data_IF_006646597514
#
_entry.id   IF_006646597514
#
_cell.length_a   1.000
_cell.length_b   1.000
_cell.length_c   1.000
_cell.angle_alpha   90.00
_cell.angle_beta   90.00
_cell.angle_gamma   90.00
#
_symmetry.space_group_name_H-M   'P 1'
#
loop_
_entity.id
_entity.type
_entity.pdbx_description
1 polymer ?
#
# COMPACT_ATOMS: atom_id res chain seq x y z
N UNK A 1 4.53 24.42 18.46
CA UNK A 1 3.67 23.58 16.88
C UNK A 1 5.07 22.86 16.99
N UNK A 2 6.43 23.12 16.47
CA UNK A 2 7.77 22.62 16.18
C UNK A 2 8.08 21.43 17.01
N UNK A 3 8.13 21.87 18.26
CA UNK A 3 8.22 20.76 19.44
C UNK A 3 7.25 19.63 19.70
N UNK A 4 6.01 19.95 19.54
CA UNK A 4 4.77 19.48 19.62
C UNK A 4 4.92 17.75 18.17
N UNK A 5 4.96 18.45 16.54
CA UNK A 5 5.34 17.74 15.99
C UNK A 5 6.90 17.06 16.08
N UNK A 6 8.11 17.80 16.62
CA UNK A 6 9.08 16.68 16.43
C UNK A 6 9.02 15.27 17.68
N UNK A 7 7.98 15.70 19.09
CA UNK A 7 7.62 14.64 19.76
C UNK A 7 6.49 13.92 18.91
N UNK A 8 5.79 14.15 18.84
CA UNK A 8 4.45 13.21 17.48
C UNK A 8 5.37 12.67 16.54
N UNK A 9 6.95 12.48 15.94
CA UNK A 9 7.48 12.27 15.00
C UNK A 9 8.56 11.00 15.92
N UNK A 10 8.94 11.83 16.91
CA UNK A 10 9.88 10.85 17.59
C UNK A 10 9.06 9.68 18.22
N UNK A 11 7.79 9.86 18.41
CA UNK A 11 7.12 8.73 19.16
C UNK A 11 6.42 7.94 18.17
N UNK A 12 6.12 8.04 17.01
CA UNK A 12 5.93 7.39 15.78
C UNK A 12 7.38 6.71 15.24
N UNK A 13 8.25 7.39 15.25
CA UNK A 13 9.10 6.52 14.49
C UNK A 13 10.19 5.80 15.85
N UNK A 14 9.72 5.90 17.27
CA UNK A 14 9.55 5.10 18.35
C UNK A 14 9.00 3.85 18.55
N UNK A 15 7.69 4.34 18.10
CA UNK A 15 6.57 2.85 18.33
C UNK A 15 6.87 1.61 16.92
N UNK A 16 7.23 2.86 15.66
CA UNK A 16 7.35 1.51 14.92
C UNK A 16 8.95 1.45 15.06
N UNK A 17 10.36 1.26 15.75
CA UNK A 17 11.46 0.97 15.66
C UNK A 17 10.74 0.16 16.94
N UNK A 18 10.21 0.13 17.81
CA UNK A 18 10.77 -0.62 19.14
C UNK A 18 10.24 -1.55 19.34
N UNK A 19 10.07 -2.74 18.53
CA UNK A 19 9.59 -3.74 18.58
C UNK A 19 9.77 -5.14 17.55
N UNK A 20 11.01 -5.03 16.65
CA UNK A 20 11.58 -6.51 16.37
C UNK A 20 12.90 -6.48 16.88
N UNK A 21 13.21 -7.48 17.34
CA UNK A 21 14.14 -8.38 16.79
C UNK A 21 14.30 -8.75 15.92
N UNK A 22 14.65 -7.94 14.90
CA UNK A 22 14.64 -8.45 13.32
C UNK A 22 15.69 -9.27 13.41
N UNK A 23 15.26 -10.90 12.72
CA UNK A 23 16.02 -12.07 12.83
C UNK A 23 17.27 -11.72 12.39
N UNK A 24 18.13 -12.60 12.76
CA UNK A 24 19.56 -12.62 11.85
C UNK A 24 19.40 -13.15 10.58
N UNK A 25 18.08 -14.06 9.99
CA UNK A 25 17.94 -14.51 8.96
C UNK A 25 17.87 -13.56 7.78
N UNK A 26 16.60 -12.59 8.67
CA UNK A 26 15.80 -11.69 7.81
C UNK A 26 17.24 -10.66 7.44
N UNK A 27 17.71 -9.95 8.20
CA UNK A 27 18.69 -8.68 8.05
C UNK A 27 19.70 -9.71 7.24
N UNK A 28 20.09 -10.23 7.02
CA UNK A 28 20.91 -11.30 6.41
C UNK A 28 20.44 -11.37 4.98
N UNK A 29 19.02 -11.92 4.62
CA UNK A 29 18.32 -12.16 3.38
C UNK A 29 18.20 -10.40 2.86
N UNK A 30 17.43 -9.36 3.45
CA UNK A 30 17.36 -7.97 2.89
C UNK A 30 18.53 -7.03 3.25
N UNK A 31 19.74 -7.46 3.76
CA UNK A 31 20.70 -6.87 3.61
C UNK A 31 21.16 -5.66 2.29
N UNK A 32 21.27 -4.17 2.10
CA UNK A 32 21.11 -3.72 0.98
C UNK A 32 19.92 -3.34 0.54
N UNK A 33 18.30 -3.68 0.82
CA UNK A 33 17.48 -3.56 -0.15
C UNK A 33 16.38 -2.83 1.36
N UNK A 34 17.08 -3.11 2.31
CA UNK A 34 16.33 -2.17 3.59
C UNK A 34 15.48 -0.56 2.74
N UNK A 35 14.54 -0.48 3.31
CA UNK A 35 13.57 0.94 3.46
C UNK A 35 13.95 1.42 4.23
N UNK A 36 14.48 2.74 4.61
CA UNK A 36 14.74 3.15 5.86
C UNK A 36 13.96 4.44 6.09
N UNK A 37 12.91 3.98 7.06
CA UNK A 37 11.83 5.10 7.44
C UNK A 37 12.63 6.55 8.08
N UNK A 38 13.29 5.97 9.12
CA UNK A 38 13.57 7.28 9.68
C UNK A 38 14.52 8.36 8.92
N UNK A 39 15.37 7.95 8.09
CA UNK A 39 15.96 8.75 7.21
C UNK A 39 15.01 9.42 5.80
N UNK A 40 14.04 8.79 5.20
CA UNK A 40 13.10 9.15 4.83
C UNK A 40 12.49 10.19 5.62
N UNK A 41 11.97 10.63 6.63
CA UNK A 41 11.66 11.17 7.56
C UNK A 41 12.06 12.35 7.53
N UNK A 42 13.87 12.38 8.03
CA UNK A 42 14.49 13.50 8.38
C UNK A 42 14.82 14.15 6.90
N UNK A 43 14.70 13.58 5.57
CA UNK A 43 14.64 14.00 4.42
C UNK A 43 13.37 14.47 3.90
N UNK A 44 12.06 14.42 4.40
CA UNK A 44 11.03 14.90 3.53
C UNK A 44 9.95 15.68 4.52
N UNK A 45 10.40 15.59 5.86
CA UNK A 45 10.15 16.52 7.15
C UNK A 45 9.95 18.38 6.95
N UNK A 46 11.41 18.45 6.20
CA UNK A 46 11.62 19.97 6.45
C UNK A 46 11.34 20.55 5.08
N UNK A 47 11.34 19.99 4.15
CA UNK A 47 11.47 20.56 2.52
C UNK A 47 9.85 20.68 2.45
N UNK A 48 8.96 20.17 2.81
CA UNK A 48 7.44 20.69 2.77
C UNK A 48 6.82 21.38 3.63
N UNK A 49 7.31 21.92 4.70
CA UNK A 49 7.18 22.99 5.28
C UNK A 49 8.08 24.56 5.66
N UNK A 50 9.09 23.67 4.55
CA UNK A 50 9.34 25.38 3.98
C UNK A 50 8.95 25.81 2.98
N UNK A 51 8.55 24.91 1.97
CA UNK A 51 7.36 25.41 0.91
C UNK A 51 6.66 26.31 1.16
N UNK A 52 5.68 25.74 2.33
CA UNK A 52 4.25 26.58 2.87
C UNK A 52 4.71 27.80 3.64
N UNK A 53 6.06 28.13 3.57
CA UNK A 53 6.29 29.55 4.30
C UNK A 53 6.93 30.66 3.33
N UNK A 54 6.90 29.86 2.37
CA UNK A 54 7.32 30.96 1.15
C UNK A 54 6.71 31.40 0.26
N UNK A 55 6.19 32.72 0.61
CA UNK A 55 4.87 34.10 0.21
C UNK A 55 4.93 33.88 -2.05
N UNK A 56 5.85 33.30 -2.04
CA UNK A 56 6.05 33.59 -3.85
C UNK A 56 5.65 32.91 -4.68
N UNK A 57 4.92 32.21 -3.87
CA UNK A 57 5.03 30.91 -4.78
C UNK A 57 3.15 30.59 -5.16
N UNK A 58 2.58 31.64 -5.23
CA UNK A 58 0.97 31.85 -5.07
C UNK A 58 0.43 31.71 -6.89
N UNK A 59 1.19 31.83 -7.48
CA UNK A 59 0.95 31.33 -9.46
C UNK A 59 0.91 30.05 -9.69
N UNK A 60 1.40 28.37 -8.70
CA UNK A 60 1.46 27.43 -9.30
C UNK A 60 0.27 26.41 -8.29
N UNK A 61 -0.14 27.08 -7.08
CA UNK A 61 -0.76 26.37 -6.89
C UNK A 61 -2.31 25.74 -8.08
N UNK A 62 -2.55 24.56 -7.43
CA UNK A 62 -3.59 23.74 -7.95
C UNK A 62 -4.95 24.31 -7.08
N UNK A 63 -6.27 25.02 -7.77
CA UNK A 63 -7.35 25.56 -7.35
C UNK A 63 -8.77 24.59 -7.61
N UNK A 64 -7.99 23.89 -8.30
CA UNK A 64 -9.63 23.16 -9.06
C UNK A 64 -9.14 21.48 -9.24
N UNK A 65 -10.30 20.75 -9.03
CA UNK A 65 -10.27 19.52 -9.48
C UNK A 65 -9.71 19.00 -10.71
N UNK A 66 -9.77 20.12 -12.08
CA UNK A 66 -9.71 19.89 -13.55
C UNK A 66 -8.03 20.11 -13.54
N UNK A 67 -8.01 20.85 -12.55
CA UNK A 67 -5.62 21.03 -12.29
C UNK A 67 -5.32 19.55 -11.89
N UNK A 68 -6.38 19.23 -10.65
CA UNK A 68 -5.38 18.14 -10.05
C UNK A 68 -5.78 16.44 -11.00
N UNK A 69 -6.62 16.42 -11.57
CA UNK A 69 -6.58 15.82 -12.96
C UNK A 69 -5.87 15.51 -13.70
N UNK A 70 -5.43 17.07 -14.70
CA UNK A 70 -4.65 16.88 -15.71
C UNK A 70 -3.26 16.62 -14.97
N UNK A 71 -2.44 16.64 -13.30
CA UNK A 71 -1.46 16.17 -12.58
C UNK A 71 -1.65 14.44 -12.88
N UNK A 72 -2.46 14.42 -12.44
CA UNK A 72 -2.85 13.21 -12.41
C UNK A 72 -2.81 11.76 -13.20
N UNK A 73 -3.60 12.87 -14.68
CA UNK A 73 -3.26 12.22 -15.91
C UNK A 73 -1.60 12.22 -16.68
N UNK A 74 -1.00 13.35 -16.43
CA UNK A 74 0.47 13.25 -16.35
C UNK A 74 1.16 12.09 -15.81
N UNK A 75 1.07 11.97 -14.64
CA UNK A 75 1.47 10.84 -13.59
C UNK A 75 1.32 9.41 -14.46
N UNK A 76 -0.04 9.59 -15.09
CA UNK A 76 -0.38 8.01 -15.13
C UNK A 76 0.55 7.43 -16.89
N UNK A 77 0.71 8.87 -17.46
CA UNK A 77 1.25 9.23 -19.09
C UNK A 77 2.72 8.43 -18.58
N UNK A 78 3.37 8.77 -17.78
CA UNK A 78 4.65 8.71 -17.14
C UNK A 78 4.63 7.10 -16.81
N UNK A 79 4.10 5.94 -16.02
CA UNK A 79 4.17 5.71 -15.32
C UNK A 79 3.40 4.34 -16.74
N UNK A 80 2.48 4.76 -17.66
CA UNK A 80 2.00 3.89 -19.50
C UNK A 80 3.89 3.86 -19.89
N UNK A 81 4.57 5.42 -20.42
CA UNK A 81 5.84 5.28 -20.78
C UNK A 81 6.90 4.65 -20.08
N UNK A 82 6.97 4.23 -18.74
CA UNK A 82 8.00 3.80 -18.07
C UNK A 82 7.78 1.98 -18.47
N UNK A 83 6.54 1.51 -18.04
CA UNK A 83 6.09 0.39 -18.93
C UNK A 83 6.76 0.17 -19.94
N UNK A 84 6.46 0.78 -20.95
CA UNK A 84 6.59 0.80 -22.43
C UNK A 84 8.40 0.77 -22.51
N UNK A 85 9.16 1.47 -21.73
CA UNK A 85 10.43 1.59 -22.08
C UNK A 85 10.71 0.33 -21.35
N UNK A 86 10.72 -0.55 -20.11
CA UNK A 86 10.98 -2.02 -19.53
C UNK A 86 10.78 -3.16 -20.71
N UNK A 87 9.42 -2.70 -21.46
CA UNK A 87 9.31 -3.42 -23.00
C UNK A 87 10.42 -3.73 -23.75
N UNK A 88 10.78 -2.52 -24.16
CA UNK A 88 11.49 -1.86 -24.80
C UNK A 88 13.09 -3.14 -24.33
N UNK A 89 13.49 -2.59 -23.03
CA UNK A 89 14.86 -2.56 -22.85
C UNK A 89 14.82 -4.10 -22.97
N UNK A 90 13.43 -5.13 -22.32
CA UNK A 90 13.39 -6.52 -22.40
C UNK A 90 13.67 -7.23 -23.75
N UNK A 91 13.13 -6.56 -24.93
CA UNK A 91 13.45 -6.94 -25.96
C UNK A 91 14.81 -6.62 -26.65
N UNK A 92 15.33 -5.95 -26.01
CA UNK A 92 16.78 -5.45 -26.57
C UNK A 92 17.67 -6.57 -25.72
N UNK A 93 17.73 -7.03 -24.28
CA UNK A 93 18.03 -8.09 -23.64
C UNK A 93 18.01 -9.39 -24.84
N UNK A 94 16.60 -9.72 -24.99
CA UNK A 94 16.13 -10.91 -25.73
C UNK A 94 17.16 -10.95 -27.38
N UNK A 95 17.15 -9.81 -28.02
CA UNK A 95 17.68 -10.01 -29.39
C UNK A 95 19.42 -10.02 -28.98
N UNK A 96 20.09 -9.48 -28.22
CA UNK A 96 21.39 -9.58 -27.70
C UNK A 96 21.72 -11.06 -27.07
N UNK A 97 20.50 -11.65 -26.35
CA UNK A 97 20.46 -13.36 -26.19
C UNK A 97 20.75 -14.22 -27.12
N UNK A 98 19.63 -13.76 -28.28
CA UNK A 98 19.62 -14.54 -29.57
C UNK A 98 21.26 -14.34 -30.87
N UNK A 99 21.53 -13.38 -30.64
CA UNK A 99 22.93 -13.19 -31.29
C UNK A 99 23.57 -13.86 -30.98
N UNK A 100 23.84 -14.20 -29.01
CA UNK A 100 24.91 -15.00 -28.59
C UNK A 100 24.94 -16.28 -28.79
N UNK A 101 23.29 -16.72 -28.93
CA UNK A 101 22.68 -18.25 -28.99
C UNK A 101 22.99 -18.95 -30.47
N UNK A 102 23.10 -17.51 -31.97
CA UNK A 102 23.19 -17.70 -32.96
C UNK A 102 22.05 -18.22 -33.44
N UNK A 103 20.89 -17.58 -32.85
CA UNK A 103 19.37 -17.95 -33.37
C UNK A 103 18.59 -16.79 -34.10
N UNK A 104 19.68 -15.62 -34.45
CA UNK A 104 18.97 -14.63 -35.13
C UNK A 104 20.33 -14.32 -35.73
N UNK A 105 19.81 -14.01 -37.30
CA UNK A 105 21.13 -13.05 -38.12
C UNK A 105 21.42 -12.07 -37.46
N UNK A 106 22.49 -11.89 -37.31
CA UNK A 106 23.31 -10.61 -37.14
C UNK A 106 23.11 -9.16 -37.60
N UNK A 107 22.36 -9.40 -38.52
CA UNK A 107 23.19 -7.83 -39.31
C UNK A 107 21.19 -7.75 -39.12
N UNK A 108 20.08 -8.68 -39.29
CA UNK A 108 18.54 -7.79 -38.87
C UNK A 108 18.80 -7.78 -37.48
N UNK A 109 19.27 -8.37 -36.60
CA UNK A 109 19.13 -8.14 -35.14
C UNK A 109 19.83 -6.79 -34.97
N UNK A 110 20.75 -6.64 -35.17
CA UNK A 110 21.58 -5.19 -35.19
C UNK A 110 20.34 -4.03 -36.22
N UNK A 111 19.86 -4.19 -37.21
CA UNK A 111 18.68 -3.22 -37.46
C UNK A 111 17.88 -3.01 -36.54
N UNK A 112 17.17 -4.38 -35.79
CA UNK A 112 16.12 -4.08 -34.49
C UNK A 112 17.04 -3.51 -33.33
N UNK A 113 18.51 -3.69 -32.85
CA UNK A 113 18.29 -3.31 -32.16
C UNK A 113 18.88 -1.68 -32.43
N UNK A 114 19.14 -0.89 -33.43
CA UNK A 114 18.53 0.01 -33.27
C UNK A 114 17.50 0.70 -33.42
N UNK A 115 16.34 0.12 -34.24
CA UNK A 115 15.59 0.92 -33.98
C UNK A 115 14.38 0.70 -32.50
N UNK A 116 14.81 -0.10 -31.87
CA UNK A 116 14.74 -0.03 -30.42
C UNK A 116 15.59 0.91 -29.50
N UNK A 117 16.48 1.04 -29.69
CA UNK A 117 17.27 2.29 -29.13
C UNK A 117 17.14 3.49 -29.78
N UNK A 118 16.83 3.79 -31.08
CA UNK A 118 16.47 5.06 -30.62
C UNK A 118 15.08 5.40 -30.60
N UNK A 119 13.99 4.79 -30.71
CA UNK A 119 12.52 4.91 -29.33
C UNK A 119 12.92 4.99 -27.78
N UNK A 120 13.75 4.14 -27.29
CA UNK A 120 14.23 3.80 -26.04
C UNK A 120 14.95 5.73 -25.58
N UNK A 121 14.98 6.57 -26.81
CA UNK A 121 16.02 7.70 -26.48
C UNK A 121 14.88 8.39 -26.37
N UNK A 122 14.03 8.54 -27.80
CA UNK A 122 12.79 9.49 -27.19
C UNK A 122 12.00 9.34 -26.25
N UNK A 123 11.70 7.96 -25.81
CA UNK A 123 10.98 7.72 -24.50
C UNK A 123 11.57 8.14 -23.49
N UNK A 124 12.52 8.18 -23.15
CA UNK A 124 13.40 8.53 -21.98
C UNK A 124 13.79 10.13 -21.85
N UNK A 125 13.63 10.65 -23.15
CA UNK A 125 13.73 12.28 -23.15
C UNK A 125 11.95 13.12 -22.99
N UNK A 126 11.13 11.70 -23.00
CA UNK A 126 9.91 12.20 -23.30
C UNK A 126 9.35 12.55 -21.72
N UNK A 127 9.62 10.90 -21.21
CA UNK A 127 9.50 10.98 -19.54
C UNK A 127 10.33 11.83 -18.68
N UNK A 128 11.85 12.44 -18.65
CA UNK A 128 12.48 12.92 -18.32
C UNK A 128 11.53 14.52 -18.32
N UNK A 129 11.07 14.88 -19.57
CA UNK A 129 10.42 16.15 -19.44
C UNK A 129 8.99 16.30 -18.85
N UNK A 130 8.24 14.88 -18.90
CA UNK A 130 7.28 14.63 -18.20
C UNK A 130 7.40 14.83 -16.88
N UNK A 131 8.56 14.33 -16.33
CA UNK A 131 8.72 14.28 -14.68
C UNK A 131 9.66 15.85 -13.99
N UNK A 132 10.30 16.35 -15.04
CA UNK A 132 10.10 17.62 -14.44
C UNK A 132 9.02 18.37 -14.38
N UNK A 133 8.10 18.70 -15.18
CA UNK A 133 6.48 18.96 -14.87
C UNK A 133 5.76 18.19 -13.62
N UNK A 134 5.80 17.01 -13.58
CA UNK A 134 5.58 16.10 -12.55
C UNK A 134 6.03 17.07 -11.20
N UNK A 135 7.47 17.03 -11.01
CA UNK A 135 7.95 17.99 -9.86
C UNK A 135 7.38 18.79 -9.33
N UNK A 136 7.45 19.95 -10.22
CA UNK A 136 7.10 20.88 -9.82
C UNK A 136 5.81 21.74 -9.42
N UNK A 137 4.86 20.84 -9.84
CA UNK A 137 3.48 20.09 -9.90
C UNK A 137 3.19 19.64 -8.11
N UNK A 138 4.31 18.61 -8.03
CA UNK A 138 3.77 17.44 -7.31
C UNK A 138 3.28 18.10 -5.50
N UNK A 139 3.91 19.19 -5.44
CA UNK A 139 3.55 19.38 -3.57
C UNK A 139 2.59 20.44 -3.85
N UNK A 140 1.93 20.91 -5.03
CA UNK A 140 0.78 21.99 -4.85
C UNK A 140 -0.60 20.97 -5.15
N UNK A 141 -0.33 19.74 -6.10
CA UNK A 141 -1.50 18.55 -5.89
C UNK A 141 -1.22 18.03 -4.29
N UNK A 142 -0.39 17.46 -3.89
CA UNK A 142 -0.41 17.20 -2.58
C UNK A 142 -1.59 18.05 -1.47
N UNK A 143 -1.01 19.65 -1.95
CA UNK A 143 -1.05 20.53 -0.33
C UNK A 143 -3.25 20.36 -1.14
N UNK A 144 -3.79 20.32 -2.48
CA UNK A 144 -4.95 20.10 -2.41
C UNK A 144 -5.63 19.29 -1.98
N UNK A 145 -5.03 17.97 -1.93
CA UNK A 145 -5.78 16.43 -1.44
C UNK A 145 -5.47 16.25 0.05
N UNK A 146 -4.61 17.16 0.67
CA UNK A 146 -4.41 17.37 1.92
C UNK A 146 -5.95 18.45 2.83
N UNK A 147 -5.71 19.45 1.93
CA UNK A 147 -7.27 20.13 2.07
C UNK A 147 -8.38 19.75 1.73
N UNK A 148 -8.71 18.71 0.96
CA UNK A 148 -9.74 18.06 0.81
C UNK A 148 -10.13 17.06 1.58
N UNK A 149 -8.78 16.02 2.25
CA UNK A 149 -8.74 14.92 3.49
C UNK A 149 -9.06 15.72 4.54
N UNK A 150 -8.55 16.79 4.90
CA UNK A 150 -8.72 17.69 5.94
C UNK A 150 -10.11 17.94 6.57
N UNK A 151 -10.80 18.37 5.29
CA UNK A 151 -12.11 18.70 5.58
C UNK A 151 -13.15 17.35 5.52
N UNK A 152 -13.02 16.69 5.02
CA UNK A 152 -13.78 15.04 4.99
C UNK A 152 -13.45 14.73 6.29
N UNK A 153 -12.46 14.46 7.14
CA UNK A 153 -12.18 14.18 8.29
C UNK A 153 -12.61 15.02 9.39
N UNK A 154 -12.74 16.31 9.11
CA UNK A 154 -13.33 16.97 9.86
C UNK A 154 -14.68 16.73 9.86
N UNK A 155 -15.28 17.00 8.96
CA UNK A 155 -17.09 16.50 8.80
C UNK A 155 -17.79 15.36 9.53
N UNK A 156 -16.60 14.09 9.93
CA UNK A 156 -16.96 13.35 10.38
C UNK A 156 -16.71 13.28 12.01
N UNK A 157 -15.89 14.68 12.36
CA UNK A 157 -15.92 14.81 13.84
C UNK A 157 -14.63 14.26 14.41
N UNK A 158 -13.80 14.09 13.69
CA UNK A 158 -12.35 13.44 14.55
C UNK A 158 -11.56 14.40 14.98
N UNK A 159 -11.98 14.30 16.23
CA UNK A 159 -10.89 15.27 17.31
C UNK A 159 -10.29 14.12 18.19
N UNK A 160 -8.93 14.86 18.68
CA UNK A 160 -8.12 14.49 19.90
C UNK A 160 -9.13 14.90 21.42
N UNK A 161 -9.06 16.32 21.46
CA UNK A 161 -9.49 16.93 22.74
C UNK A 161 -10.58 18.04 22.21
N UNK A 162 -11.78 17.53 21.97
CA UNK A 162 -13.03 18.79 22.07
C UNK A 162 -12.66 19.99 21.48
N UNK A 163 -11.84 19.55 20.23
CA UNK A 163 -11.94 20.74 19.12
C UNK A 163 -9.93 21.69 19.27
N UNK A 164 -9.42 21.04 20.51
CA UNK A 164 -7.66 21.41 20.38
C UNK A 164 -6.79 20.84 19.85
N UNK A 165 -6.84 19.62 19.74
CA UNK A 165 -5.53 19.17 18.66
C UNK A 165 -6.15 18.04 17.87
N UNK A 166 -5.65 18.59 16.52
CA UNK A 166 -5.70 17.47 15.11
C UNK A 166 -4.50 17.34 15.02
N UNK A 167 -4.54 16.29 13.96
CA UNK A 167 -2.92 15.98 13.38
C UNK A 167 -3.15 16.58 11.85
N UNK A 168 -1.88 17.32 11.64
CA UNK A 168 -2.49 17.78 10.54
C UNK A 168 -2.61 16.28 9.29
N UNK A 169 -3.42 16.72 8.47
CA UNK A 169 -2.99 15.88 7.06
C UNK A 169 -1.77 16.27 6.13
N UNK A 170 -0.63 15.26 6.40
CA UNK A 170 0.51 15.26 5.64
C UNK A 170 0.78 14.32 4.72
N UNK A 171 0.79 14.18 3.41
CA UNK A 171 1.27 13.11 2.55
C UNK A 171 2.08 13.61 1.19
N UNK A 172 2.84 12.44 0.70
CA UNK A 172 4.03 12.16 -0.36
C UNK A 172 3.16 11.38 -1.39
N UNK A 173 3.36 11.65 -2.20
CA UNK A 173 2.65 11.14 -3.64
C UNK A 173 4.02 10.42 -4.38
N UNK A 174 4.49 9.35 -4.00
CA UNK A 174 5.68 8.31 -4.30
C UNK A 174 5.26 7.13 -4.83
N UNK A 175 6.77 6.23 -5.38
CA UNK A 175 6.40 4.81 -5.34
C UNK A 175 6.29 4.74 -3.60
N UNK A 176 6.03 3.96 -3.56
CA UNK A 176 6.36 3.18 -1.97
C UNK A 176 7.10 2.06 -1.97
N UNK A 177 7.42 1.97 -1.12
CA UNK A 177 8.62 0.31 -0.37
C UNK A 177 7.47 -0.88 -0.67
N UNK A 178 8.39 -1.48 -0.80
CA UNK A 178 7.66 -2.89 -1.06
C UNK A 178 7.47 -3.39 0.35
N UNK A 179 6.68 -4.72 0.99
CA UNK A 179 7.03 -5.10 2.45
C UNK A 179 7.56 -6.29 2.00
N UNK A 180 8.16 -7.11 2.26
CA UNK A 180 8.51 -8.61 2.91
C UNK A 180 7.58 -8.77 3.89
N UNK A 181 6.72 -9.88 3.64
CA UNK A 181 6.08 -10.41 4.36
C UNK A 181 6.68 -12.13 4.84
N UNK A 182 6.67 -12.37 5.81
CA UNK A 182 7.61 -13.95 6.56
C UNK A 182 6.52 -14.66 7.26
N UNK A 183 5.94 -16.40 6.86
CA UNK A 183 4.96 -16.78 7.52
C UNK A 183 5.51 -18.38 7.74
N UNK A 184 5.09 -18.87 8.76
CA UNK A 184 5.77 -20.27 9.08
C UNK A 184 5.23 -21.09 7.81
N UNK A 185 6.03 -22.20 7.29
CA UNK A 185 5.02 -23.02 6.68
C UNK A 185 3.82 -24.01 6.82
N UNK A 186 3.85 -24.08 8.07
CA UNK A 186 2.84 -24.89 8.89
C UNK A 186 1.57 -24.48 8.92
N UNK A 187 1.25 -23.12 9.33
CA UNK A 187 0.19 -21.89 9.66
C UNK A 187 0.33 -20.85 9.02
N UNK A 188 -0.95 -19.93 8.31
CA UNK A 188 -0.79 -19.30 8.10
C UNK A 188 -0.65 -17.73 9.43
N UNK A 189 0.49 -17.08 9.49
CA UNK A 189 0.46 -16.37 10.39
C UNK A 189 1.78 -15.43 10.04
N UNK A 190 0.87 -14.04 10.39
CA UNK A 190 2.12 -13.13 9.86
C UNK A 190 3.37 -12.75 11.17
N UNK A 191 4.41 -13.62 11.14
CA UNK A 191 5.34 -13.55 11.73
C UNK A 191 6.43 -12.31 11.58
N UNK A 192 6.68 -11.86 11.03
CA UNK A 192 7.68 -11.00 10.59
C UNK A 192 7.48 -10.18 9.54
N UNK A 193 7.68 -8.54 9.13
CA UNK A 193 7.51 -7.75 8.02
C UNK A 193 8.85 -6.99 7.90
N UNK A 194 9.01 -6.86 6.49
CA UNK A 194 10.58 -5.96 6.42
C UNK A 194 10.32 -4.64 5.28
N UNK A 195 10.02 -3.54 5.46
CA UNK A 195 9.94 -2.68 4.13
C UNK A 195 11.11 -3.01 3.63
N UNK A 196 11.19 -3.01 2.36
CA UNK A 196 12.30 -2.90 1.29
C UNK A 196 12.08 -1.71 0.45
N UNK A 197 13.13 -1.02 -0.25
CA UNK A 197 12.88 0.22 -1.04
C UNK A 197 12.18 -0.42 -2.29
N UNK A 198 11.44 0.58 -2.85
CA UNK A 198 10.40 0.74 -4.08
C UNK A 198 10.68 0.17 -5.51
N UNK A 199 12.12 0.17 -5.58
CA UNK A 199 12.62 -0.05 -6.88
C UNK A 199 13.82 -1.95 -7.04
N UNK A 200 13.70 -2.60 -5.93
CA UNK A 200 14.54 -3.72 -5.85
C UNK A 200 13.55 -4.52 -6.49
N UNK A 201 14.65 -5.23 -7.76
CA UNK A 201 14.39 -5.66 -8.70
C UNK A 201 13.17 -6.79 -8.60
N UNK A 202 13.03 -7.87 -9.49
CA UNK A 202 12.49 -9.05 -9.29
C UNK A 202 13.13 -10.29 -9.24
N UNK A 203 14.20 -10.05 -9.71
CA UNK A 203 15.28 -11.16 -9.49
C UNK A 203 15.78 -11.35 -7.80
N UNK A 204 16.23 -10.21 -7.23
CA UNK A 204 16.17 -9.82 -6.02
C UNK A 204 14.96 -10.37 -4.82
N UNK A 205 13.91 -10.03 -5.42
CA UNK A 205 12.70 -10.44 -4.55
C UNK A 205 12.80 -12.29 -4.89
N UNK A 206 12.89 -12.68 -5.78
CA UNK A 206 12.61 -14.13 -5.86
C UNK A 206 13.93 -14.56 -5.23
N UNK A 207 14.91 -14.37 -5.48
CA UNK A 207 15.86 -14.58 -4.52
C UNK A 207 15.82 -14.67 -3.08
N UNK A 208 15.61 -13.79 -2.58
CA UNK A 208 14.90 -13.59 -1.50
C UNK A 208 14.12 -14.68 -0.61
N UNK A 209 13.37 -14.91 -1.53
CA UNK A 209 11.51 -15.70 -1.20
C UNK A 209 12.35 -17.09 -1.05
N UNK A 210 13.40 -17.33 -1.91
CA UNK A 210 13.65 -18.83 -2.11
C UNK A 210 14.50 -19.04 -0.99
N UNK A 211 15.69 -18.46 -0.88
CA UNK A 211 16.45 -18.48 0.37
C UNK A 211 15.37 -18.38 1.80
N UNK A 212 14.76 -17.39 2.01
CA UNK A 212 13.27 -18.16 2.87
C UNK A 212 12.80 -19.31 3.07
N UNK A 213 13.10 -19.83 1.77
CA UNK A 213 11.90 -20.85 1.75
C UNK A 213 13.19 -22.05 1.85
N UNK A 214 14.23 -22.51 1.07
CA UNK A 214 15.13 -23.57 1.12
C UNK A 214 15.91 -23.67 2.05
N UNK A 215 16.92 -22.55 3.12
CA UNK A 215 17.66 -22.51 3.85
C UNK A 215 16.91 -22.38 4.76
N UNK A 216 15.91 -21.30 5.24
CA UNK A 216 14.81 -21.02 6.55
C UNK A 216 13.87 -21.77 6.68
N UNK A 217 12.37 -22.87 5.98
CA UNK A 217 11.76 -23.33 5.89
C UNK A 217 10.92 -22.45 5.71
N UNK A 218 10.80 -21.36 5.63
CA UNK A 218 9.97 -20.18 5.75
C UNK A 218 9.12 -20.06 4.46
N UNK A 219 7.87 -19.64 4.71
CA UNK A 219 6.70 -18.83 3.38
C UNK A 219 7.29 -17.49 3.26
N UNK A 220 7.78 -16.82 2.27
CA UNK A 220 7.77 -15.52 1.93
C UNK A 220 7.23 -14.65 0.72
N UNK A 221 6.85 -13.42 0.74
CA UNK A 221 6.25 -13.21 -0.22
C UNK A 221 6.70 -11.35 0.28
N UNK A 222 7.02 -10.46 -1.12
CA UNK A 222 7.19 -9.25 -1.55
C UNK A 222 6.00 -8.64 -2.06
N UNK A 223 5.23 -8.11 -1.40
CA UNK A 223 4.04 -7.48 -2.07
C UNK A 223 4.23 -5.33 -2.04
N UNK A 224 3.51 -5.31 -2.81
CA UNK A 224 3.55 -3.78 -3.23
C UNK A 224 2.21 -3.19 -1.88
N UNK A 225 3.37 -1.96 -1.08
CA UNK A 225 2.52 -1.33 -0.45
C UNK A 225 1.36 -0.65 -1.07
N UNK A 226 0.06 0.02 -0.44
CA UNK A 226 -0.63 1.13 -1.02
C UNK A 226 -0.25 2.67 -0.48
N UNK A 227 0.23 2.62 1.13
CA UNK A 227 0.98 3.42 1.80
C UNK A 227 1.59 2.95 2.82
N UNK A 228 2.52 4.02 3.48
CA UNK A 228 3.36 3.34 5.20
C UNK A 228 2.96 4.80 5.43
N UNK A 229 2.41 4.55 6.93
CA UNK A 229 2.34 5.79 7.88
C UNK A 229 3.33 6.26 8.62
N UNK A 230 4.06 6.62 7.84
CA UNK A 230 5.16 8.20 8.23
C UNK A 230 4.78 9.62 7.98
N UNK A 231 5.31 10.12 8.73
CA UNK A 231 5.13 12.01 8.49
C UNK A 231 6.02 12.43 7.57
N UNK A 232 5.36 13.14 6.48
CA UNK A 232 4.69 12.63 5.30
C UNK A 232 4.01 11.53 5.41
N UNK A 233 2.88 10.60 5.07
CA UNK A 233 2.45 9.76 4.96
C UNK A 233 2.96 9.23 3.68
N UNK A 234 3.57 8.42 3.52
CA UNK A 234 3.73 7.76 1.85
C UNK A 234 2.37 7.36 1.34
N UNK A 235 2.06 7.90 -0.36
CA UNK A 235 0.72 7.36 -0.29
C UNK A 235 1.30 7.05 -2.07
N UNK A 236 1.11 5.50 -2.73
CA UNK A 236 1.10 5.20 -3.78
C UNK A 236 0.32 6.15 -5.22
N UNK A 237 0.89 6.63 -5.64
CA UNK A 237 0.62 6.97 -6.89
C UNK A 237 -0.47 6.40 -7.84
N UNK A 238 -1.90 6.85 -8.62
CA UNK A 238 -2.86 6.09 -8.84
C UNK A 238 -4.18 6.87 -9.07
N UNK A 239 -4.85 6.36 -9.26
CA UNK A 239 -6.59 6.70 -9.27
C UNK A 239 -7.05 7.82 -8.07
N UNK A 240 -7.58 8.81 -8.13
CA UNK A 240 -8.11 9.72 -7.62
C UNK A 240 -8.85 9.48 -6.16
N UNK A 241 -9.64 8.12 -6.25
CA UNK A 241 -10.19 7.74 -5.16
C UNK A 241 -9.19 6.98 -4.34
N UNK A 242 -8.97 6.04 -4.71
CA UNK A 242 -7.35 5.37 -4.52
C UNK A 242 -6.44 6.12 -3.73
N UNK A 243 -5.93 6.81 -4.16
CA UNK A 243 -4.92 8.16 -3.28
C UNK A 243 -6.16 8.22 -2.01
N UNK A 244 -7.15 8.92 -1.80
CA UNK A 244 -7.84 9.65 -1.31
C UNK A 244 -7.95 8.48 0.16
N UNK A 245 -8.42 7.75 -0.64
CA UNK A 245 -8.76 6.60 0.61
C UNK A 245 -7.57 5.99 1.36
N UNK A 246 -6.63 5.55 0.93
CA UNK A 246 -5.17 5.41 1.53
C UNK A 246 -4.77 6.58 1.91
N UNK A 247 -5.21 7.75 1.88
CA UNK A 247 -4.35 8.68 2.67
C UNK A 247 -5.12 9.09 3.59
N UNK A 248 -6.45 9.22 3.85
CA UNK A 248 -7.47 8.85 4.63
C UNK A 248 -6.73 7.73 5.71
N UNK A 249 -6.35 6.24 5.29
CA UNK A 249 -6.53 4.88 6.26
C UNK A 249 -4.94 5.50 6.60
N UNK A 250 -3.87 6.19 6.00
CA UNK A 250 -2.70 5.87 6.82
C UNK A 250 -2.64 6.75 7.63
N UNK A 251 -3.11 8.18 7.90
CA UNK A 251 -3.20 9.11 8.55
C UNK A 251 -4.11 8.70 9.83
N UNK A 252 -5.13 7.82 9.74
CA UNK A 252 -5.73 7.06 10.79
C UNK A 252 -4.90 6.30 11.40
N UNK A 253 -3.90 5.75 11.13
CA UNK A 253 -2.55 5.32 12.01
C UNK A 253 -1.97 5.98 12.86
N UNK A 254 -1.77 7.03 11.92
CA UNK A 254 -1.01 8.14 12.63
C UNK A 254 -1.50 9.02 13.81
N UNK A 255 -2.98 8.42 13.55
CA UNK A 255 -3.76 9.18 14.93
C UNK A 255 -4.04 8.37 15.90
N UNK A 256 -4.35 6.99 15.36
CA UNK A 256 -4.17 5.98 16.16
C UNK A 256 -3.24 5.73 17.37
N UNK A 257 -1.90 5.83 16.99
CA UNK A 257 -0.59 5.63 17.33
C UNK A 257 -0.16 6.49 19.35
N UNK A 258 -0.90 7.72 18.88
CA UNK A 258 -1.33 8.04 20.77
C UNK A 258 -2.29 7.48 21.45
N UNK A 259 -2.86 6.98 21.00
CA UNK A 259 -3.65 6.19 22.00
C UNK A 259 -3.72 4.51 21.95
N UNK A 260 -4.06 4.07 22.75
CA UNK A 260 -4.49 2.40 23.51
C UNK A 260 -4.36 1.61 21.90
N UNK A 261 -5.43 1.87 21.38
CA UNK A 261 -5.57 0.89 20.02
C UNK A 261 -4.64 1.33 18.72
N UNK A 262 -3.44 2.02 18.58
CA UNK A 262 -2.86 1.86 17.77
C UNK A 262 -1.72 1.58 18.41
N UNK A 263 -1.03 1.61 19.79
CA UNK A 263 -0.10 0.97 20.61
C UNK A 263 -0.25 -0.67 20.30
N UNK A 264 -1.32 -0.83 20.66
CA UNK A 264 -1.46 -2.38 20.42
C UNK A 264 -1.86 -3.08 19.22
N UNK A 265 -1.46 -2.58 18.16
CA UNK A 265 -1.37 -2.89 16.84
C UNK A 265 -0.02 -4.48 16.89
N UNK A 266 0.84 -4.10 17.49
CA UNK A 266 2.09 -4.67 17.64
C UNK A 266 1.83 -5.71 18.96
N UNK A 267 1.22 -6.14 19.79
CA UNK A 267 0.77 -6.96 20.65
C UNK A 267 0.07 -8.02 20.54
N UNK A 268 -0.60 -7.94 19.00
CA UNK A 268 -1.15 -9.75 18.76
C UNK A 268 -2.17 -9.80 17.36
N UNK A 269 -1.84 -10.35 16.25
CA UNK A 269 -2.21 -10.44 14.98
C UNK A 269 -3.89 -9.97 15.00
N UNK A 270 -4.41 -10.08 15.93
CA UNK A 270 -6.31 -10.13 16.27
C UNK A 270 -5.88 -8.23 15.97
N UNK A 271 -5.04 -7.79 17.44
CA UNK A 271 -5.36 -6.76 17.28
C UNK A 271 -4.83 -5.77 15.95
N UNK A 272 -3.57 -6.16 15.59
CA UNK A 272 -3.40 -6.00 13.86
C UNK A 272 -4.22 -5.62 13.41
N UNK A 273 -4.79 -6.99 12.57
CA UNK A 273 -5.98 -6.93 11.87
C UNK A 273 -7.08 -6.01 12.42
N UNK A 274 -7.61 -5.69 13.37
CA UNK A 274 -8.39 -4.81 13.81
C UNK A 274 -8.05 -3.89 13.46
N UNK A 275 -6.62 -3.14 14.00
CA UNK A 275 -6.60 -1.88 14.03
C UNK A 275 -6.73 -1.55 12.29
N UNK A 276 -6.01 -2.71 11.27
CA UNK A 276 -5.49 -2.21 9.91
C UNK A 276 -7.61 -1.94 9.29
N UNK A 277 -8.19 -3.47 9.66
CA UNK A 277 -9.92 -3.29 9.18
C UNK A 277 -10.55 -1.71 9.79
N UNK A 278 -10.12 -1.57 10.91
CA UNK A 278 -10.92 0.22 11.73
C UNK A 278 -10.02 0.97 10.26
N UNK A 279 -9.29 0.75 9.74
CA UNK A 279 -8.41 1.89 9.13
C UNK A 279 -8.62 2.19 7.85
N UNK A 280 -8.94 1.02 7.34
CA UNK A 280 -10.16 -0.04 5.93
C UNK A 280 -11.10 0.97 6.01
N UNK A 281 -12.12 0.75 6.89
CA UNK A 281 -13.22 1.45 7.31
C UNK A 281 -13.22 3.13 7.43
N UNK A 282 -12.40 3.48 7.42
CA UNK A 282 -12.31 4.75 7.97
C UNK A 282 -11.75 5.51 6.61
N UNK A 283 -10.56 4.94 5.85
CA UNK A 283 -10.28 5.39 5.02
C UNK A 283 -11.11 5.56 3.79
N UNK A 284 -12.02 4.16 3.13
CA UNK A 284 -13.14 4.27 2.71
C UNK A 284 -13.91 5.53 2.83
N UNK A 285 -14.62 5.56 3.62
CA UNK A 285 -15.40 6.49 3.82
C UNK A 285 -14.97 7.84 3.76
N UNK A 286 -14.07 8.26 4.39
CA UNK A 286 -13.38 9.83 4.28
C UNK A 286 -12.88 9.97 3.10
N UNK A 287 -12.20 8.69 1.92
CA UNK A 287 -12.05 9.19 0.84
C UNK A 287 -12.88 9.30 0.03
N UNK A 288 -13.88 8.59 0.02
CA UNK A 288 -15.80 8.85 -0.75
C UNK A 288 -15.88 10.30 -0.12
N UNK A 289 -16.10 10.64 0.83
CA UNK A 289 -16.48 12.29 1.08
C UNK A 289 -16.03 13.43 0.24
N UNK A 290 -13.84 12.79 0.79
CA UNK A 290 -12.96 13.57 -0.03
C UNK A 290 -13.14 14.12 -1.53
N UNK A 291 -13.38 12.42 -2.06
CA UNK A 291 -13.57 12.29 -3.60
C UNK A 291 -14.85 13.05 -4.33
N UNK A 292 -15.45 12.80 -3.15
CA UNK A 292 -17.70 13.46 -3.77
C UNK A 292 -17.33 14.91 -3.51
N UNK A 293 -16.71 15.75 -3.27
CA UNK A 293 -16.53 16.67 -2.44
C UNK A 293 -15.36 17.44 -3.99
N UNK A 294 -14.34 16.77 -3.86
CA UNK A 294 -13.43 17.21 -5.05
C UNK A 294 -14.41 17.20 -6.93
N UNK A 295 -14.81 16.31 -6.73
CA UNK A 295 -15.39 16.09 -7.93
C UNK A 295 -17.20 16.75 -8.27
N UNK A 296 -17.50 17.18 -7.15
CA UNK A 296 -18.41 18.05 -7.03
C UNK A 296 -19.61 17.21 -7.82
N UNK A 297 -19.82 15.38 -7.47
CA UNK A 297 -20.43 13.97 -7.73
C UNK A 297 -20.25 13.44 -6.83
N UNK A 298 -21.65 12.62 -6.22
CA UNK A 298 -22.10 11.37 -5.66
C UNK A 298 -21.11 10.37 -6.64
N UNK A 299 -20.56 9.53 -5.69
CA UNK A 299 -20.66 8.23 -6.26
C UNK A 299 -21.06 7.34 -6.31
N UNK A 300 -21.83 6.82 -7.78
CA UNK A 300 -22.37 5.70 -8.48
C UNK A 300 -22.27 4.65 -7.32
N UNK A 301 -22.69 3.41 -7.23
CA UNK A 301 -22.66 2.43 -6.27
C UNK A 301 -21.79 1.27 -7.20
N UNK A 302 -21.79 1.69 -8.56
CA UNK A 302 -21.58 0.84 -9.39
C UNK A 302 -19.39 1.34 -9.86
N UNK A 303 -18.89 2.67 -9.41
CA UNK A 303 -17.71 2.70 -9.46
C UNK A 303 -16.90 1.91 -8.42
N UNK A 304 -17.59 1.79 -6.83
CA UNK A 304 -17.17 0.38 -6.15
C UNK A 304 -16.86 -0.72 -6.40
N UNK A 305 -17.29 -1.30 -7.82
CA UNK A 305 -17.07 -2.84 -8.20
C UNK A 305 -15.91 -2.54 -9.07
N UNK A 306 -14.87 -3.00 -8.19
CA UNK A 306 -13.49 -3.16 -9.21
C UNK A 306 -13.67 -3.92 -10.37
N UNK A 307 -13.24 -3.10 -11.36
CA UNK A 307 -13.54 -3.71 -12.72
C UNK A 307 -13.53 -5.41 -12.93
N UNK A 308 -14.73 -6.08 -13.16
CA UNK A 308 -14.55 -7.65 -12.57
C UNK A 308 -13.99 -8.22 -14.13
N UNK A 309 -13.02 -8.50 -13.62
CA UNK A 309 -12.08 -8.72 -15.40
C UNK A 309 -13.09 -10.01 -16.21
N UNK A 310 -13.71 -11.07 -14.90
CA UNK A 310 -14.97 -11.89 -15.40
C UNK A 310 -15.62 -11.74 -15.17
N UNK A 311 -16.97 -11.28 -15.26
CA UNK A 311 -18.63 -11.54 -14.78
C UNK A 311 -19.11 -12.43 -14.47
N UNK A 312 -18.51 -13.52 -14.74
CA UNK A 312 -18.89 -14.92 -14.42
C UNK A 312 -17.99 -15.64 -13.16
N UNK A 313 -16.39 -14.98 -13.01
CA UNK A 313 -15.91 -15.65 -12.04
C UNK A 313 -15.83 -14.72 -10.88
N UNK A 314 -16.36 -15.26 -9.42
CA UNK A 314 -16.51 -14.91 -8.16
C UNK A 314 -15.24 -15.01 -7.56
N UNK A 315 -14.42 -13.82 -7.92
CA UNK A 315 -12.84 -13.60 -7.16
C UNK A 315 -12.80 -13.86 -5.15
N UNK A 316 -13.83 -13.38 -4.61
CA UNK A 316 -13.97 -13.06 -3.60
C UNK A 316 -14.38 -14.92 -2.68
N UNK A 317 -15.14 -14.82 -3.17
CA UNK A 317 -16.02 -16.74 -3.33
C UNK A 317 -14.55 -17.62 -3.27
N UNK A 318 -13.82 -17.39 -4.34
CA UNK A 318 -12.84 -18.53 -4.65
C UNK A 318 -11.59 -17.75 -3.55
N UNK A 319 -11.07 -17.25 -3.55
CA UNK A 319 -10.14 -16.47 -2.38
C UNK A 319 -10.88 -17.35 -1.16
N UNK A 320 -11.89 -16.72 -1.05
CA UNK A 320 -12.26 -17.52 0.59
C UNK A 320 -12.27 -18.77 0.69
N UNK A 321 -12.73 -19.58 -0.24
CA UNK A 321 -12.74 -21.35 -0.30
C UNK A 321 -11.18 -21.93 -0.42
N UNK A 322 -10.35 -21.34 -1.30
CA UNK A 322 -8.97 -21.01 -1.22
C UNK A 322 -8.09 -21.12 0.00
N UNK A 323 -8.89 -19.99 0.74
CA UNK A 323 -7.85 -19.94 2.30
C UNK A 323 -8.58 -21.17 3.04
N UNK A 324 -9.65 -21.69 3.32
CA UNK A 324 -10.30 -22.49 3.95
C UNK A 324 -10.01 -24.10 3.69
N UNK A 325 -9.47 -24.39 2.52
CA UNK A 325 -8.43 -25.75 2.39
C UNK A 325 -7.68 -25.84 2.57
N UNK A 326 -6.45 -24.96 2.24
CA UNK A 326 -5.33 -24.07 2.98
C UNK A 326 -4.97 -24.49 4.48
N UNK A 327 -6.11 -23.78 4.94
CA UNK A 327 -6.29 -23.63 6.92
C UNK A 327 -6.18 -25.67 7.12
N UNK A 328 -7.15 -26.10 6.61
CA UNK A 328 -7.37 -27.32 6.59
C UNK A 328 -6.51 -28.14 6.32
N UNK A 329 -5.97 -28.35 5.54
CA UNK A 329 -4.51 -28.90 4.96
C UNK A 329 -3.79 -28.60 5.93
N UNK A 330 -3.44 -27.19 6.17
CA UNK A 330 -2.30 -27.35 7.14
C UNK A 330 -2.26 -27.89 8.32
N UNK A 331 -3.47 -27.52 9.15
CA UNK A 331 -4.33 -28.07 10.44
C UNK A 331 -3.86 -29.91 10.45
N UNK A 332 -3.77 -30.69 9.68
CA UNK A 332 -3.64 -32.04 9.16
C UNK A 332 -2.26 -32.00 9.27
N UNK A 333 -1.29 -31.14 9.36
CA UNK A 333 -0.04 -31.52 9.05
C UNK A 333 0.37 -31.27 7.37
N UNK A 334 -0.38 -31.11 6.40
CA UNK A 334 -0.09 -31.38 5.04
C UNK A 334 0.43 -30.29 4.30
N UNK A 335 1.77 -29.76 4.42
CA UNK A 335 2.22 -28.67 4.34
C UNK A 335 2.67 -28.63 2.79
N UNK A 336 2.81 -29.81 1.96
CA UNK A 336 3.01 -29.81 0.87
C UNK A 336 2.02 -30.20 -0.04
N UNK A 337 0.93 -30.69 0.37
CA UNK A 337 -0.16 -30.63 -0.11
C UNK A 337 -0.89 -29.71 -0.73
N UNK A 338 -0.73 -28.48 0.72
CA UNK A 338 -1.42 -27.32 0.43
C UNK A 338 -0.56 -26.19 -0.38
N UNK A 339 0.45 -26.37 -0.26
CA UNK A 339 1.73 -25.33 -1.19
C UNK A 339 1.34 -25.96 -3.20
N UNK A 340 1.27 -27.33 -2.85
CA UNK A 340 0.41 -27.43 -4.10
C UNK A 340 -0.34 -26.80 -4.61
N UNK A 341 -1.68 -27.29 -3.70
CA UNK A 341 -2.71 -26.54 -3.77
C UNK A 341 -3.21 -25.24 -4.46
N UNK A 342 -2.22 -24.54 -3.61
CA UNK A 342 -1.93 -23.04 -3.68
C UNK A 342 -1.95 -22.69 -4.88
N UNK A 343 -0.76 -23.23 -5.64
CA UNK A 343 0.07 -22.90 -7.11
C UNK A 343 -1.26 -23.48 -8.44
N UNK A 344 -1.75 -24.63 -7.65
CA UNK A 344 -2.96 -25.06 -9.02
C UNK A 344 -4.02 -24.10 -8.54
N UNK A 345 -4.25 -23.31 -7.54
CA UNK A 345 -5.25 -22.30 -7.32
C UNK A 345 -4.85 -21.13 -7.97
N UNK A 346 -3.46 -20.77 -8.17
CA UNK A 346 -2.87 -19.27 -8.81
C UNK A 346 -3.24 -19.62 -10.15
N UNK A 347 -3.00 -20.99 -10.59
CA UNK A 347 -3.01 -21.13 -12.26
C UNK A 347 -4.70 -20.70 -12.61
N UNK A 348 -5.60 -21.11 -11.59
CA UNK A 348 -7.10 -20.82 -11.67
C UNK A 348 -7.03 -19.42 -11.83
N UNK A 349 -6.84 -18.83 -11.20
CA UNK A 349 -7.05 -17.16 -11.09
C UNK A 349 -6.22 -16.29 -12.64
N UNK A 350 -5.14 -16.77 -12.58
CA UNK A 350 -4.58 -16.40 -14.27
C UNK A 350 -5.33 -16.96 -15.16
N UNK A 351 -6.09 -17.77 -15.36
CA UNK A 351 -6.91 -18.09 -16.27
C UNK A 351 -8.36 -17.72 -16.51
N UNK A 352 -8.80 -16.61 -15.78
CA UNK A 352 -9.50 -15.77 -15.21
C UNK A 352 -9.35 -14.22 -15.07
N UNK A 353 -7.44 -14.23 -15.83
CA UNK A 353 -6.85 -12.76 -15.88
C UNK A 353 -6.69 -12.33 -14.84
N UNK A 354 -6.97 -12.73 -13.64
CA UNK A 354 -5.97 -12.52 -12.37
C UNK A 354 -4.63 -13.01 -11.99
N UNK A 355 -4.28 -11.39 -12.62
CA UNK A 355 -2.54 -11.76 -12.59
C UNK A 355 -1.78 -11.79 -11.07
N UNK A 356 -2.21 -12.84 -10.16
CA UNK A 356 -1.30 -12.81 -9.08
C UNK A 356 -0.10 -13.79 -8.71
N UNK A 357 0.76 -13.07 -8.58
CA UNK A 357 2.40 -13.46 -9.21
C UNK A 357 2.54 -15.60 -8.08
N UNK A 358 2.44 -15.13 -6.32
CA UNK A 358 2.72 -15.88 -5.93
C UNK A 358 1.23 -15.68 -4.67
N UNK A 359 1.04 -17.27 -4.66
CA UNK A 359 -0.08 -17.59 -3.06
C UNK A 359 0.65 -18.48 -2.36
N UNK A 360 0.76 -17.78 -1.08
CA UNK A 360 1.53 -19.00 -0.09
C UNK A 360 1.01 -18.65 0.72
N UNK A 361 1.40 -19.45 2.22
CA UNK A 361 1.05 -19.04 3.70
C UNK A 361 0.98 -17.37 4.18
N UNK A 362 2.64 -16.85 3.60
CA UNK A 362 2.72 -15.42 3.48
C UNK A 362 1.71 -14.40 2.61
N UNK A 363 1.52 -15.14 1.52
CA UNK A 363 0.29 -13.91 0.82
C UNK A 363 -1.50 -13.86 1.72
N UNK A 364 -2.02 -15.29 2.49
CA UNK A 364 -3.05 -15.30 3.46
C UNK A 364 -2.46 -14.45 4.35
N UNK A 365 -1.34 -14.30 5.11
CA UNK A 365 -1.19 -13.80 6.60
C UNK A 365 -1.41 -12.27 6.14
N UNK A 366 -0.76 -11.90 4.94
CA UNK A 366 -0.97 -10.35 4.58
C UNK A 366 -2.87 -9.63 4.42
N UNK A 367 -2.37 -10.62 3.47
CA UNK A 367 -3.95 -9.74 2.72
C UNK A 367 -5.51 -10.40 3.47
N UNK A 368 -5.29 -11.60 4.26
CA UNK A 368 -5.93 -11.91 5.81
C UNK A 368 -5.91 -10.81 6.59
N UNK A 369 -5.11 -10.38 6.58
CA UNK A 369 -5.09 -8.91 7.88
C UNK A 369 -5.96 -7.99 7.69
N UNK A 370 -6.62 -7.52 6.49
CA UNK A 370 -7.73 -6.25 6.14
C UNK A 370 -8.80 -7.50 6.19
N UNK A 371 -9.53 -7.44 7.81
CA UNK A 371 -10.61 -8.17 7.60
C UNK A 371 -12.05 -8.07 6.55
N UNK A 372 -12.01 -7.17 6.17
CA UNK A 372 -13.02 -6.59 4.51
C UNK A 372 -11.93 -7.60 3.29
N UNK A 373 -11.16 -7.96 3.19
CA UNK A 373 -10.57 -9.02 2.22
C UNK A 373 -11.50 -10.07 1.92
N UNK A 374 -11.22 -10.76 1.07
CA UNK A 374 -11.83 -12.19 1.03
C UNK A 374 -10.94 -13.43 1.37
N UNK A 375 -9.63 -12.94 1.41
CA UNK A 375 -7.98 -13.92 2.03
C UNK A 375 -8.78 -13.82 3.73
N UNK A 376 -9.21 -12.68 4.37
CA UNK A 376 -9.70 -13.37 5.60
C UNK A 376 -10.71 -14.13 6.18
N UNK A 377 -10.20 -15.05 7.39
CA UNK A 377 -10.97 -15.82 8.09
C UNK A 377 -11.60 -15.63 9.06
N UNK A 378 -11.25 -14.06 9.22
CA UNK A 378 -12.17 -13.39 10.91
C UNK A 378 -13.35 -12.79 10.45
N UNK A 379 -14.15 -12.46 11.44
CA UNK A 379 -15.20 -12.08 11.25
C UNK A 379 -15.19 -10.32 11.97
N UNK A 380 -13.96 -9.41 11.87
CA UNK A 380 -13.79 -8.35 12.61
C UNK A 380 -14.77 -7.05 11.86
N UNK A 381 -14.64 -7.28 10.70
CA UNK A 381 -14.97 -6.31 9.51
C UNK A 381 -16.22 -6.01 9.62
N UNK A 382 -17.15 -7.56 10.02
CA UNK A 382 -18.40 -7.41 10.24
C UNK A 382 -18.68 -6.93 11.18
N UNK A 383 -18.14 -7.37 12.68
CA UNK A 383 -18.00 -6.66 14.16
C UNK A 383 -17.76 -4.99 14.11
N UNK A 384 -17.03 -4.92 13.12
CA UNK A 384 -16.65 -3.17 13.17
C UNK A 384 -18.27 -2.63 12.76
N UNK A 385 -18.40 -3.21 11.33
CA UNK A 385 -19.39 -2.62 11.19
C UNK A 385 -20.90 -2.31 11.55
N UNK A 386 -21.13 -3.61 12.57
CA UNK A 386 -22.09 -3.26 13.47
C UNK A 386 -21.71 -2.21 14.29
N UNK A 387 -20.58 -2.26 15.19
CA UNK A 387 -20.29 -1.37 15.93
C UNK A 387 -20.82 -0.26 15.38
N UNK A 388 -20.00 0.53 13.72
CA UNK A 388 -20.38 1.29 13.53
C UNK A 388 -21.45 2.19 13.30
N UNK A 389 -22.18 1.20 12.79
CA UNK A 389 -23.92 1.73 12.92
C UNK A 389 -24.51 1.99 14.23
N UNK A 390 -24.26 2.05 15.08
CA UNK A 390 -24.48 2.31 16.23
C UNK A 390 -24.15 4.37 16.95
N UNK A 391 -23.50 4.41 15.52
CA UNK A 391 -22.86 5.58 15.47
C UNK A 391 -23.37 6.62 15.04
N UNK A 392 -23.76 8.04 15.08
CA UNK A 392 -24.16 8.79 14.07
C UNK A 392 -23.20 9.32 13.10
N UNK A 393 -21.55 9.55 13.44
CA UNK A 393 -20.28 9.30 12.72
C UNK A 393 -19.31 8.60 13.00
N UNK A 394 -18.43 8.91 12.13
CA UNK A 394 -17.31 7.93 12.54
C UNK A 394 -16.52 8.91 13.14
N UNK A 395 -16.38 9.95 13.75
CA UNK A 395 -15.92 10.38 14.99
C UNK A 395 -16.01 9.63 15.75
N UNK A 396 -17.24 9.71 16.50
CA UNK A 396 -18.27 9.25 17.76
C UNK A 396 -17.63 7.76 17.80
N UNK A 397 -17.62 7.02 16.79
CA UNK A 397 -16.69 5.50 16.89
C UNK A 397 -15.62 5.45 17.00
N UNK A 398 -14.54 6.11 16.46
CA UNK A 398 -12.80 6.71 16.44
C UNK A 398 -13.05 7.00 18.14
N UNK A 399 -13.90 7.95 18.69
CA UNK A 399 -13.17 8.63 19.88
C UNK A 399 -13.47 7.39 21.26
N UNK A 400 -14.60 5.90 20.80
CA UNK A 400 -15.02 5.53 21.70
C UNK A 400 -13.81 4.48 21.41
N UNK A 401 -13.68 3.56 20.79
CA UNK A 401 -12.63 2.58 19.82
C UNK A 401 -11.44 2.91 20.37
N UNK A 402 -10.92 4.00 20.08
CA UNK A 402 -9.47 4.57 20.26
C UNK A 402 -8.27 3.97 21.44
N UNK A 403 -9.24 3.56 22.63
CA UNK A 403 -8.66 3.28 24.20
C UNK A 403 -8.78 1.98 24.40
N UNK A 404 -9.14 1.43 23.24
CA UNK A 404 -9.44 -0.47 23.42
C UNK A 404 -7.64 -0.60 22.93
N UNK A 405 -7.34 -1.82 23.72
CA UNK A 405 -5.90 -2.25 23.65
C UNK A 405 -6.01 -3.89 23.59
N UNK A 406 -7.67 -3.94 23.57
CA UNK A 406 -7.75 -5.77 23.48
C UNK A 406 -9.24 -5.45 22.60
N UNK A 407 -9.29 -7.20 22.40
CA UNK A 407 -10.82 -7.48 21.46
C UNK A 407 -11.86 -7.47 22.36
N UNK A 408 -11.42 -7.60 23.42
CA UNK A 408 -12.39 -7.34 24.49
C UNK A 408 -13.82 -6.51 24.64
N UNK A 409 -12.67 -5.24 24.93
CA UNK A 409 -13.07 -3.75 24.99
C UNK A 409 -13.24 -3.60 23.58
N UNK A 410 -13.44 -3.98 22.57
CA UNK A 410 -13.64 -3.56 21.29
C UNK A 410 -15.38 -4.33 21.12
N UNK A 411 -15.13 -5.54 21.61
CA UNK A 411 -16.70 -6.22 21.55
C UNK A 411 -17.53 -5.68 22.43
N UNK A 412 -17.29 -5.41 23.46
CA UNK A 412 -17.86 -4.69 24.60
C UNK A 412 -18.71 -3.45 23.94
N UNK A 413 -18.24 -2.80 22.63
CA UNK A 413 -19.08 -1.54 21.71
C UNK A 413 -20.18 -2.33 21.42
N UNK A 414 -20.59 -3.62 21.15
CA UNK A 414 -21.07 -4.23 20.67
C UNK A 414 -22.63 -4.97 21.21
N UNK A 415 -22.27 -4.41 22.61
CA UNK A 415 -23.66 -4.56 23.99
C UNK A 415 -24.19 -3.08 23.96
#
# INVERSE_FOLDING_TARGET
MIIVISILVYLLSSAISANSRESEIIKNVTQGYEFNIFNWERENFFDKWISYINPFDNHKKIKSSEQLIQYLSLVEKINLNENLYSKLFTEKLDLDYKIKKGKIDVNIAKIKTNEINAEIEQLVEKINKDKVIKNEKKIYAEQFLEENISSAIQSEQVNIFDNIFYVPVDLSLEKTPKLLVISPRDKIYRQEDKLLNSNISLEAINNMELTLLEENNLSAIVVPTGGVSTYPSIVSEGDLLYILQTAAHEWLHNYLALFPLGRSYFTSTDMQSINETICDIFGNEVGIIAYEKIMDRKIDNEINQTKKINKEFNFDKFMKETRLVVEKLLSEGKILESESFMDEQRVVLSSNGYDIRKINQAYFAFYGTYGGNPESSNNYYDNLIQIKKRYKNLGDMIHDIKYSDNIEKIYSLLE
#
